data_IF_499265552357
#
_entry.id   IF_499265552357
#
_cell.length_a   1.000
_cell.length_b   1.000
_cell.length_c   1.000
_cell.angle_alpha   90.00
_cell.angle_beta   90.00
_cell.angle_gamma   90.00
#
_symmetry.space_group_name_H-M   'P 1'
#
loop_
_entity.id
_entity.type
_entity.pdbx_description
1 polymer ?
#
# COMPACT_ATOMS: atom_id res chain seq x y z
N UNK A 1 9.65 21.21 -30.69
CA UNK A 1 9.22 19.61 -30.33
C UNK A 1 10.08 18.95 -29.13
N UNK A 2 9.33 18.25 -28.24
CA UNK A 2 10.19 17.92 -27.20
C UNK A 2 10.50 16.08 -27.90
N UNK A 3 11.77 15.88 -27.69
CA UNK A 3 12.15 14.62 -28.25
C UNK A 3 11.57 13.70 -27.08
N UNK A 4 10.55 12.48 -27.28
CA UNK A 4 10.79 11.55 -27.15
C UNK A 4 11.65 10.61 -26.53
N UNK A 5 12.29 10.89 -25.56
CA UNK A 5 13.59 10.03 -25.29
C UNK A 5 13.08 8.29 -24.93
N UNK A 6 13.34 7.60 -25.85
CA UNK A 6 12.80 6.11 -25.77
C UNK A 6 13.80 5.44 -24.99
N UNK A 7 12.99 5.14 -23.62
CA UNK A 7 13.27 4.57 -22.01
C UNK A 7 14.06 3.49 -22.60
N UNK A 8 14.98 3.68 -22.33
CA UNK A 8 16.07 2.28 -22.17
C UNK A 8 15.96 1.35 -21.60
N UNK A 9 15.41 0.67 -21.98
CA UNK A 9 15.32 -0.98 -21.78
C UNK A 9 16.27 -1.73 -20.45
N UNK A 10 15.77 -2.02 -19.44
CA UNK A 10 16.88 -3.11 -18.09
C UNK A 10 16.98 -3.97 -19.26
N UNK A 11 18.44 -4.13 -19.27
CA UNK A 11 18.81 -5.18 -20.10
C UNK A 11 19.55 -6.16 -18.36
N UNK A 12 19.07 -7.37 -18.34
CA UNK A 12 19.44 -8.04 -17.14
C UNK A 12 19.91 -9.02 -17.84
N UNK A 13 20.74 -9.38 -19.34
CA UNK A 13 20.93 -10.73 -19.80
C UNK A 13 22.54 -11.38 -19.11
N UNK A 14 23.68 -10.48 -18.51
CA UNK A 14 25.00 -10.30 -18.11
C UNK A 14 24.63 -11.05 -16.41
N UNK A 15 23.54 -11.53 -16.13
CA UNK A 15 23.59 -12.04 -14.85
C UNK A 15 23.63 -13.26 -14.87
N UNK A 16 24.27 -14.43 -14.18
CA UNK A 16 24.02 -15.64 -14.37
C UNK A 16 22.27 -16.26 -13.47
N UNK A 17 22.34 -17.67 -13.81
CA UNK A 17 20.54 -18.38 -13.29
C UNK A 17 20.64 -17.73 -11.47
N UNK A 18 22.19 -18.43 -11.31
CA UNK A 18 21.94 -18.31 -9.52
C UNK A 18 21.64 -17.09 -8.80
N UNK A 19 22.83 -15.63 -9.80
CA UNK A 19 22.31 -14.61 -9.31
C UNK A 19 21.04 -14.04 -9.56
N UNK A 20 19.95 -14.25 -10.91
CA UNK A 20 19.00 -14.08 -11.67
C UNK A 20 17.56 -14.69 -10.56
N UNK A 21 17.93 -15.84 -9.90
CA UNK A 21 17.20 -16.37 -8.72
C UNK A 21 17.42 -15.80 -7.80
N UNK A 22 18.50 -15.50 -7.23
CA UNK A 22 18.92 -14.42 -5.83
C UNK A 22 17.93 -12.70 -6.22
N UNK A 23 18.66 -12.49 -7.39
CA UNK A 23 17.28 -11.03 -7.84
C UNK A 23 15.62 -10.92 -7.45
N UNK A 24 15.47 -12.37 -7.97
CA UNK A 24 13.91 -12.45 -8.13
C UNK A 24 13.44 -13.07 -6.70
N UNK A 25 13.82 -13.28 -5.45
CA UNK A 25 13.75 -13.77 -4.60
C UNK A 25 14.13 -12.04 -3.23
N UNK A 26 14.81 -11.06 -4.00
CA UNK A 26 14.58 -10.30 -3.37
C UNK A 26 13.27 -9.56 -3.66
N UNK A 27 12.79 -9.50 -5.08
CA UNK A 27 12.10 -8.53 -5.73
C UNK A 27 10.58 -9.19 -4.80
N UNK A 28 10.68 -10.64 -4.61
CA UNK A 28 9.17 -10.99 -4.25
C UNK A 28 9.23 -10.51 -2.88
N UNK A 29 10.07 -10.54 -1.73
CA UNK A 29 10.09 -9.84 -0.55
C UNK A 29 9.92 -8.40 -0.48
N UNK A 30 10.52 -7.46 -1.57
CA UNK A 30 9.83 -6.15 -2.11
C UNK A 30 8.08 -6.09 -2.18
N UNK A 31 7.93 -7.01 -2.92
CA UNK A 31 6.40 -7.11 -3.34
C UNK A 31 5.31 -7.82 -2.14
N UNK A 32 5.63 -8.75 -1.18
CA UNK A 32 4.88 -8.95 -0.20
C UNK A 32 4.92 -7.87 1.45
N UNK A 33 6.17 -6.92 1.03
CA UNK A 33 6.97 -5.95 1.69
C UNK A 33 5.33 -4.62 1.67
N UNK A 34 5.61 -4.26 0.38
CA UNK A 34 4.26 -3.27 0.16
C UNK A 34 2.70 -3.58 0.15
N UNK A 35 2.48 -5.10 -0.09
CA UNK A 35 1.14 -5.61 0.13
C UNK A 35 1.08 -5.51 1.76
N UNK A 36 1.77 -5.95 2.59
CA UNK A 36 1.44 -5.52 3.85
C UNK A 36 1.53 -3.93 4.27
N UNK A 37 1.88 -3.22 3.66
CA UNK A 37 1.70 -1.47 3.65
C UNK A 37 0.93 -1.33 2.96
N UNK A 38 -0.02 -2.07 2.35
CA UNK A 38 -1.15 -1.96 1.57
C UNK A 38 -2.61 -2.01 2.67
N UNK A 39 -2.08 -3.85 3.10
CA UNK A 39 -3.12 -4.16 3.72
C UNK A 39 -3.14 -3.36 5.02
N UNK A 40 -2.05 -2.96 5.82
CA UNK A 40 -1.74 -1.90 6.84
C UNK A 40 -2.83 -0.52 7.02
N UNK A 41 -2.45 -0.02 5.68
CA UNK A 41 -3.00 1.95 5.56
C UNK A 41 -4.51 1.00 4.86
N UNK A 42 -4.98 0.33 4.48
CA UNK A 42 -6.36 -0.26 4.02
C UNK A 42 -7.06 -0.34 5.38
N UNK A 43 -6.31 -1.29 6.16
CA UNK A 43 -7.34 -1.34 7.87
C UNK A 43 -7.28 0.09 8.50
N UNK A 44 -6.36 1.11 8.33
CA UNK A 44 -6.73 1.76 9.17
C UNK A 44 -7.37 2.84 8.22
N UNK A 45 -7.67 2.88 6.98
CA UNK A 45 -9.16 3.87 6.43
C UNK A 45 -10.22 3.29 6.83
N UNK A 46 -10.00 1.85 6.75
CA UNK A 46 -11.38 1.29 7.00
C UNK A 46 -12.17 1.07 8.81
N UNK A 47 -10.97 1.61 9.26
CA UNK A 47 -11.20 1.61 10.82
C UNK A 47 -11.55 3.49 10.81
N UNK A 48 -11.48 4.19 10.31
CA UNK A 48 -11.79 5.65 10.04
C UNK A 48 -12.83 5.91 9.52
N UNK A 49 -12.98 4.91 8.66
CA UNK A 49 -14.82 5.18 7.76
C UNK A 49 -15.82 4.86 8.59
N UNK A 50 -15.40 3.71 9.60
CA UNK A 50 -16.41 3.05 10.03
C UNK A 50 -16.80 4.04 11.58
N UNK A 51 -15.61 4.55 11.92
CA UNK A 51 -15.71 5.74 13.28
C UNK A 51 -16.77 6.78 12.57
N UNK A 52 -16.60 7.42 11.17
CA UNK A 52 -17.37 7.61 10.18
C UNK A 52 -18.58 8.10 10.36
N UNK A 53 -18.78 6.77 9.43
CA UNK A 53 -20.43 6.43 9.33
C UNK A 53 -20.98 6.26 10.84
N UNK A 54 -20.19 5.80 12.46
CA UNK A 54 -20.91 5.88 13.23
C UNK A 54 -21.29 7.33 13.76
N UNK A 55 -20.07 8.05 13.25
CA UNK A 55 -20.84 9.53 13.73
C UNK A 55 -21.61 10.25 12.74
N UNK A 56 -22.32 9.78 11.39
CA UNK A 56 -22.89 10.20 10.71
C UNK A 56 -24.47 9.83 11.08
N UNK A 57 -24.64 8.29 11.92
CA UNK A 57 -25.74 7.84 12.47
C UNK A 57 -26.19 8.81 13.66
N UNK A 58 -25.24 9.18 14.20
CA UNK A 58 -25.49 9.94 15.80
C UNK A 58 -26.45 10.94 15.84
N UNK A 59 -26.17 11.78 14.06
CA UNK A 59 -26.73 13.06 13.80
C UNK A 59 -25.70 13.93 14.88
N UNK A 60 -25.10 14.81 13.77
CA UNK A 60 -24.38 16.82 13.98
C UNK A 60 -24.85 17.51 15.37
N UNK A 61 -25.91 16.66 15.74
CA UNK A 61 -26.75 18.41 16.74
C UNK A 61 -27.11 17.41 18.13
N UNK A 62 -26.96 16.43 18.90
CA UNK A 62 -27.40 15.98 19.97
C UNK A 62 -26.85 16.75 21.19
N UNK A 63 -27.67 17.03 22.02
CA UNK A 63 -27.92 17.20 23.47
C UNK A 63 -26.40 16.20 24.12
N UNK A 64 -26.62 14.93 23.45
CA UNK A 64 -25.33 14.03 23.76
C UNK A 64 -23.94 14.49 23.39
N UNK A 65 -23.73 15.25 22.54
CA UNK A 65 -21.90 15.46 22.37
C UNK A 65 -21.80 16.17 23.71
N UNK A 66 -22.51 17.39 24.54
CA UNK A 66 -21.80 17.70 25.74
C UNK A 66 -21.90 17.38 27.09
N UNK A 67 -22.53 15.81 26.56
CA UNK A 67 -22.58 14.97 28.24
C UNK A 67 -22.53 13.81 28.18
N UNK A 68 -21.98 12.92 26.89
CA UNK A 68 -21.33 11.80 26.27
C UNK A 68 -19.90 11.92 25.69
N UNK A 69 -19.23 11.20 26.07
CA UNK A 69 -18.22 10.92 25.06
C UNK A 69 -18.00 10.11 23.43
N UNK A 70 -18.04 11.16 22.35
CA UNK A 70 -18.47 11.14 20.82
C UNK A 70 -18.25 9.01 20.32
N UNK A 71 -17.26 9.03 20.85
CA UNK A 71 -16.42 7.96 20.47
C UNK A 71 -17.24 6.61 21.37
N UNK A 72 -16.81 6.85 22.90
CA UNK A 72 -17.39 5.46 23.21
C UNK A 72 -18.98 5.47 23.89
N UNK A 73 -19.74 6.91 23.67
CA UNK A 73 -20.92 7.00 24.08
C UNK A 73 -21.11 6.31 25.70
N UNK A 74 -19.76 6.52 26.32
CA UNK A 74 -20.17 6.98 27.80
C UNK A 74 -20.05 8.23 28.55
N UNK A 75 -21.34 8.52 29.22
CA UNK A 75 -21.61 9.37 30.41
C UNK A 75 -20.05 10.13 30.26
N UNK A 76 -19.66 11.71 30.46
CA UNK A 76 -18.98 12.46 31.20
C UNK A 76 -19.62 12.21 33.33
N UNK A 77 -18.55 12.16 33.42
CA UNK A 77 -18.59 11.90 35.29
C UNK A 77 -17.13 12.46 36.00
N UNK A 78 -17.88 13.42 36.56
CA UNK A 78 -16.84 14.75 37.45
C UNK A 78 -15.91 13.60 37.69
N UNK A 79 -14.60 13.74 37.61
CA UNK A 79 -13.10 13.12 38.34
C UNK A 79 -12.85 12.26 37.48
N UNK A 80 -14.06 10.85 36.63
CA UNK A 80 -13.75 9.70 36.37
C UNK A 80 -13.63 9.71 34.45
N UNK A 81 -14.26 10.99 33.80
CA UNK A 81 -14.05 10.54 32.72
C UNK A 81 -13.93 12.23 32.39
N UNK A 82 -13.20 12.56 32.57
CA UNK A 82 -12.32 14.53 32.35
C UNK A 82 -12.96 14.45 31.10
N UNK A 83 -13.65 15.48 30.55
CA UNK A 83 -13.61 15.85 29.14
C UNK A 83 -12.67 16.94 28.68
N UNK A 84 -12.79 16.13 27.50
CA UNK A 84 -11.31 16.56 26.55
C UNK A 84 -11.69 17.21 25.12
N UNK A 85 -11.16 18.15 24.14
CA UNK A 85 -11.63 18.66 23.51
C UNK A 85 -10.62 18.04 22.39
N UNK A 86 -10.73 17.44 20.86
CA UNK A 86 -10.66 16.77 19.98
C UNK A 86 -9.61 18.28 19.20
N UNK A 87 -8.15 18.49 18.55
CA UNK A 87 -8.34 19.37 17.77
C UNK A 87 -8.39 19.12 16.51
N UNK A 88 -8.63 18.36 16.49
CA UNK A 88 -8.87 18.14 14.68
C UNK A 88 -10.39 18.03 14.54
N UNK A 89 -11.18 17.51 15.28
CA UNK A 89 -12.50 17.68 15.05
C UNK A 89 -13.38 18.60 15.78
N UNK A 90 -12.51 18.79 17.26
CA UNK A 90 -13.47 20.27 17.97
C UNK A 90 -14.76 19.13 18.72
N UNK A 91 -14.83 17.96 18.57
CA UNK A 91 -15.79 16.96 19.34
C UNK A 91 -14.86 16.87 20.80
N UNK A 92 -15.94 16.31 21.84
CA UNK A 92 -15.48 15.71 22.88
C UNK A 92 -15.24 14.56 22.98
N UNK A 93 -14.36 13.91 24.08
CA UNK A 93 -13.82 12.63 24.05
C UNK A 93 -13.34 12.40 25.58
N UNK A 94 -13.31 10.81 26.19
CA UNK A 94 -12.85 11.04 27.28
C UNK A 94 -11.24 10.37 27.24
N UNK A 95 -10.84 10.00 28.48
CA UNK A 95 -9.42 9.99 28.33
C UNK A 95 -8.51 8.70 27.83
N UNK A 96 -10.08 7.97 27.95
CA UNK A 96 -9.32 6.54 27.51
C UNK A 96 -9.80 6.30 25.69
N UNK A 97 -10.56 7.76 25.06
CA UNK A 97 -10.54 7.69 23.57
C UNK A 97 -9.75 9.20 22.99
N UNK A 98 -8.68 9.73 24.03
CA UNK A 98 -7.94 10.58 23.37
C UNK A 98 -6.08 9.70 23.71
N UNK A 99 -5.22 10.81 22.84
CA UNK A 99 -3.90 10.73 22.83
C UNK A 99 -3.81 12.21 22.81
N UNK A 100 -2.78 12.07 24.06
CA UNK A 100 -2.05 13.86 23.66
C UNK A 100 -0.97 13.93 22.85
N UNK A 101 -1.53 15.08 22.01
CA UNK A 101 -0.21 15.54 20.87
C UNK A 101 0.68 16.28 21.40
N UNK A 102 2.06 15.87 21.71
CA UNK A 102 3.17 16.32 22.21
C UNK A 102 4.07 17.47 21.50
N UNK A 103 3.52 17.35 20.15
CA UNK A 103 3.75 18.55 18.88
C UNK A 103 2.66 19.97 19.11
N UNK A 104 1.32 19.35 19.45
CA UNK A 104 0.55 20.58 19.16
C UNK A 104 -0.05 20.75 20.80
N UNK A 105 0.89 20.21 21.99
CA UNK A 105 0.38 19.85 23.11
C UNK A 105 -1.32 20.33 23.73
N UNK A 106 -2.10 19.29 23.04
CA UNK A 106 -3.09 19.37 22.95
C UNK A 106 -3.92 17.66 22.60
N UNK A 107 -5.30 17.30 22.84
CA UNK A 107 -5.72 16.22 22.61
C UNK A 107 -6.55 15.97 21.22
N UNK A 108 -6.26 14.54 20.78
CA UNK A 108 -6.59 14.14 19.70
C UNK A 108 -7.56 13.17 19.84
N UNK A 109 -8.68 12.70 19.21
CA UNK A 109 -9.47 11.43 19.69
C UNK A 109 -8.77 10.56 18.61
N UNK A 110 -8.90 9.46 19.22
CA UNK A 110 -8.76 8.02 18.31
C UNK A 110 -8.64 8.24 17.19
N UNK A 111 -9.96 8.33 16.37
CA UNK A 111 -9.82 8.69 14.89
C UNK A 111 -9.50 9.81 13.96
N UNK A 112 -8.99 10.51 14.78
CA UNK A 112 -8.76 11.77 14.35
C UNK A 112 -7.01 11.56 14.16
N UNK A 113 -6.21 10.77 15.09
CA UNK A 113 -4.96 10.48 15.09
C UNK A 113 -4.77 9.49 14.23
N UNK A 114 -5.37 8.21 14.38
CA UNK A 114 -5.56 7.37 13.28
C UNK A 114 -5.54 7.91 11.65
N UNK A 115 -6.13 9.32 11.47
CA UNK A 115 -6.20 9.91 10.23
C UNK A 115 -4.74 10.49 10.02
N UNK A 116 -4.65 11.03 11.04
CA UNK A 116 -3.05 11.84 10.51
C UNK A 116 -1.84 10.99 10.54
N UNK A 117 -1.95 9.46 10.80
CA UNK A 117 -1.00 8.57 10.50
C UNK A 117 -1.05 8.37 9.27
N UNK A 118 -2.54 8.09 8.81
CA UNK A 118 -3.01 7.61 7.55
C UNK A 118 -2.76 8.30 6.11
N UNK A 119 -2.59 9.54 6.76
CA UNK A 119 -1.77 11.19 5.62
C UNK A 119 -0.44 11.41 5.34
N UNK A 120 0.35 10.82 6.69
CA UNK A 120 1.34 10.66 6.58
C UNK A 120 2.04 9.74 5.90
N UNK A 121 1.68 8.58 6.34
CA UNK A 121 1.84 6.67 5.99
C UNK A 121 1.39 6.76 4.99
N UNK A 122 0.13 7.10 3.80
CA UNK A 122 0.16 7.00 2.36
C UNK A 122 1.49 7.56 1.57
N UNK A 123 2.20 8.45 2.30
CA UNK A 123 3.07 8.91 1.35
C UNK A 123 2.78 9.80 0.10
N UNK A 124 1.74 10.20 0.15
CA UNK A 124 1.00 10.69 -1.60
C UNK A 124 2.21 11.55 -2.39
N UNK A 125 2.92 12.42 -1.54
CA UNK A 125 3.82 13.08 -1.53
C UNK A 125 5.38 12.35 -2.65
N UNK A 126 5.44 11.75 -2.27
CA UNK A 126 6.23 10.76 -2.56
C UNK A 126 5.92 10.03 -3.71
N UNK A 127 4.66 9.33 -3.79
CA UNK A 127 4.49 8.13 -4.41
C UNK A 127 3.59 8.88 -6.12
N UNK A 128 3.55 10.24 -5.69
CA UNK A 128 3.13 10.83 -6.92
C UNK A 128 4.41 11.42 -7.82
N UNK A 129 5.24 12.08 -6.69
CA UNK A 129 6.39 12.35 -7.57
C UNK A 129 6.99 11.19 -8.43
N UNK A 130 7.24 9.71 -7.86
CA UNK A 130 7.17 9.32 -8.56
C UNK A 130 6.61 8.63 -9.85
N UNK A 131 5.12 8.36 -9.91
CA UNK A 131 4.88 8.42 -10.81
C UNK A 131 4.87 8.89 -12.11
N UNK A 132 5.08 10.63 -11.50
CA UNK A 132 5.32 11.20 -13.03
C UNK A 132 6.38 11.41 -13.58
N UNK A 133 7.55 10.33 -12.73
CA UNK A 133 9.04 10.45 -13.53
C UNK A 133 8.98 9.10 -13.69
N UNK A 134 8.03 8.22 -13.69
CA UNK A 134 8.04 6.38 -13.51
C UNK A 134 6.97 6.15 -14.05
N UNK A 135 6.54 5.21 -14.84
CA UNK A 135 5.90 4.04 -15.56
C UNK A 135 5.45 2.86 -14.36
N UNK A 136 6.24 2.51 -13.71
CA UNK A 136 6.14 1.31 -12.99
C UNK A 136 7.33 1.71 -11.80
N UNK A 137 7.05 1.00 -10.54
CA UNK A 137 8.17 0.90 -9.35
C UNK A 137 9.57 -0.05 -9.80
N UNK A 138 10.30 0.18 -9.10
CA UNK A 138 11.69 -0.35 -9.76
C UNK A 138 11.65 -2.34 -9.57
N UNK A 139 11.09 -2.88 -8.87
CA UNK A 139 10.68 -4.07 -8.31
C UNK A 139 9.80 -4.69 -9.72
N UNK A 140 8.52 -3.81 -9.69
CA UNK A 140 7.75 -4.44 -11.08
C UNK A 140 8.40 -4.12 -12.30
N UNK A 141 9.58 -3.11 -12.66
CA UNK A 141 10.21 -3.22 -13.90
C UNK A 141 11.75 -3.99 -13.75
N UNK A 142 11.92 -4.59 -12.27
CA UNK A 142 13.22 -6.16 -12.51
C UNK A 142 12.67 -7.18 -12.68
N UNK A 143 11.63 -7.22 -12.42
CA UNK A 143 10.23 -8.80 -12.57
C UNK A 143 10.05 -8.85 -13.76
N UNK A 144 9.92 -7.85 -14.45
CA UNK A 144 9.36 -7.88 -15.99
C UNK A 144 10.58 -8.26 -16.61
N UNK A 145 11.49 -7.75 -16.55
CA UNK A 145 12.85 -7.61 -17.37
C UNK A 145 13.37 -9.06 -17.34
N UNK A 146 13.56 -9.55 -15.81
CA UNK A 146 13.44 -11.29 -15.65
C UNK A 146 12.33 -12.11 -15.99
N UNK A 147 10.99 -11.99 -16.39
CA UNK A 147 10.54 -12.38 -17.04
C UNK A 147 10.64 -12.55 -18.66
N UNK A 148 10.75 -11.62 -19.04
CA UNK A 148 11.44 -11.80 -20.42
C UNK A 148 12.60 -12.25 -21.17
N UNK A 149 13.71 -12.48 -19.97
CA UNK A 149 15.11 -12.85 -19.86
C UNK A 149 13.92 -14.35 -19.94
N UNK A 150 13.47 -14.97 -19.36
CA UNK A 150 13.01 -16.49 -19.19
C UNK A 150 12.00 -16.91 -20.27
N UNK A 151 11.45 -15.71 -20.74
CA UNK A 151 10.58 -16.23 -22.65
C UNK A 151 11.21 -15.89 -23.39
N UNK A 152 12.31 -14.99 -23.53
CA UNK A 152 13.48 -15.20 -24.44
C UNK A 152 13.66 -16.06 -25.02
N UNK A 153 13.72 -17.33 -24.25
CA UNK A 153 14.34 -18.67 -24.79
C UNK A 153 13.14 -19.40 -25.15
N UNK A 154 12.04 -18.71 -25.49
CA UNK A 154 11.02 -19.42 -26.28
C UNK A 154 10.23 -19.04 -27.08
N UNK A 155 10.89 -17.97 -27.44
CA UNK A 155 10.03 -16.64 -28.51
C UNK A 155 10.53 -15.77 -29.27
N UNK A 156 11.37 -15.78 -30.19
CA UNK A 156 11.44 -15.13 -31.47
C UNK A 156 10.14 -14.80 -31.98
N UNK A 157 9.02 -13.92 -31.30
CA UNK A 157 8.00 -13.58 -31.94
C UNK A 157 6.89 -13.40 -31.57
N UNK A 158 6.69 -11.73 -31.15
CA UNK A 158 5.38 -11.04 -31.37
C UNK A 158 5.51 -9.78 -30.46
N UNK A 159 4.96 -8.96 -31.29
CA UNK A 159 4.47 -7.32 -31.45
C UNK A 159 4.10 -6.86 -30.18
N UNK A 160 4.29 -5.95 -29.69
CA UNK A 160 3.64 -4.69 -28.53
C UNK A 160 1.69 -4.30 -28.96
N UNK A 161 0.88 -4.76 -28.23
CA UNK A 161 -0.15 -3.79 -28.07
C UNK A 161 0.19 -2.51 -26.90
N UNK A 162 0.19 -1.50 -27.52
CA UNK A 162 -0.41 -0.24 -26.94
C UNK A 162 -1.66 0.05 -25.72
N UNK A 163 -1.07 0.82 -24.77
CA UNK A 163 -1.81 1.37 -24.32
C UNK A 163 -3.34 1.05 -23.41
N UNK A 164 -3.18 1.61 -22.00
CA UNK A 164 -3.99 2.02 -21.08
C UNK A 164 -4.71 1.32 -20.67
N UNK A 165 -5.27 1.15 -19.27
CA UNK A 165 -6.28 0.80 -18.23
C UNK A 165 -5.66 -0.12 -16.92
N UNK A 166 -4.67 -0.77 -16.75
CA UNK A 166 -4.40 -2.18 -15.84
C UNK A 166 -3.13 -1.09 -14.91
N UNK A 167 -3.06 -0.79 -14.50
CA UNK A 167 -2.84 0.17 -13.01
C UNK A 167 -3.46 -0.55 -11.87
N UNK A 168 -4.61 -0.33 -11.98
CA UNK A 168 -5.27 -1.24 -10.94
C UNK A 168 -5.74 -2.62 -11.03
N UNK A 169 -5.73 -3.59 -12.03
CA UNK A 169 -5.78 -4.85 -11.91
C UNK A 169 -4.73 -5.47 -11.67
N UNK A 170 -3.60 -4.96 -11.84
CA UNK A 170 -2.45 -6.14 -11.48
C UNK A 170 -2.06 -6.28 -10.44
N UNK A 171 -2.94 -5.25 -9.61
CA UNK A 171 -3.42 -5.47 -7.65
C UNK A 171 -4.15 -6.51 -7.31
N UNK A 172 -5.42 -6.39 -8.02
CA UNK A 172 -6.29 -6.52 -7.89
C UNK A 172 -6.77 -8.50 -8.78
N UNK A 173 -5.92 -8.86 -9.38
CA UNK A 173 -6.25 -9.87 -10.06
C UNK A 173 -4.29 -10.23 -10.36
N UNK A 174 -4.06 -10.70 -9.28
CA UNK A 174 -2.84 -11.78 -9.58
C UNK A 174 -3.48 -13.08 -8.98
N UNK A 175 -3.91 -14.27 -9.69
CA UNK A 175 -4.85 -15.23 -8.82
C UNK A 175 -3.74 -15.94 -8.61
N UNK A 176 -3.88 -16.70 -7.59
CA UNK A 176 -2.56 -17.66 -6.83
C UNK A 176 -2.19 -18.73 -7.64
N UNK A 177 -1.50 -18.08 -9.08
CA UNK A 177 -0.37 -19.29 -9.74
C UNK A 177 0.81 -19.17 -8.62
N UNK A 178 0.43 -19.91 -8.26
CA UNK A 178 1.63 -20.72 -6.85
C UNK A 178 2.65 -20.17 -7.66
N UNK A 179 3.55 -19.12 -7.39
CA UNK A 179 4.84 -18.81 -7.88
C UNK A 179 6.26 -19.59 -7.59
N UNK A 180 6.14 -20.66 -6.61
CA UNK A 180 6.65 -21.82 -6.62
C UNK A 180 6.32 -22.53 -7.93
N UNK A 181 5.29 -22.64 -8.68
CA UNK A 181 4.72 -23.71 -9.58
C UNK A 181 6.02 -22.77 -10.95
N UNK A 182 5.77 -21.92 -11.05
CA UNK A 182 6.45 -20.94 -12.05
C UNK A 182 7.86 -21.16 -11.92
N UNK A 183 8.55 -21.50 -10.89
CA UNK A 183 10.22 -21.93 -10.57
C UNK A 183 10.27 -23.27 -10.96
N UNK A 184 9.34 -24.00 -9.96
CA UNK A 184 9.35 -25.69 -10.51
C UNK A 184 9.76 -25.95 -12.20
N UNK A 185 8.60 -25.20 -13.14
CA UNK A 185 8.78 -25.52 -14.14
C UNK A 185 10.29 -24.89 -14.56
N UNK A 186 10.45 -23.81 -14.30
CA UNK A 186 12.56 -23.25 -14.32
C UNK A 186 13.55 -24.69 -14.26
N UNK A 187 13.08 -24.89 -12.66
CA UNK A 187 14.10 -26.31 -12.60
C UNK A 187 13.67 -27.37 -12.79
N UNK A 188 12.62 -27.72 -13.80
CA UNK A 188 12.68 -28.35 -14.59
C UNK A 188 13.00 -28.48 -16.58
N UNK A 189 12.90 -27.06 -16.90
CA UNK A 189 13.97 -26.12 -18.05
C UNK A 189 15.32 -26.65 -17.90
N UNK A 190 15.93 -25.78 -16.90
CA UNK A 190 17.03 -26.03 -16.44
C UNK A 190 17.85 -27.50 -16.69
N UNK A 191 16.59 -28.62 -16.24
CA UNK A 191 17.35 -29.95 -16.12
C UNK A 191 17.40 -30.84 -17.46
N UNK A 192 16.43 -29.85 -18.50
CA UNK A 192 16.59 -30.27 -20.09
C UNK A 192 18.02 -29.91 -20.92
N UNK A 193 18.59 -28.47 -20.50
CA UNK A 193 19.76 -27.91 -21.03
C UNK A 193 20.69 -28.65 -20.46
N UNK A 194 20.97 -29.27 -19.46
CA UNK A 194 22.09 -30.37 -19.33
C UNK A 194 22.47 -31.34 -19.49
N UNK A 195 21.64 -32.41 -20.17
CA UNK A 195 21.35 -33.57 -20.74
C UNK A 195 21.42 -33.79 -22.60
N UNK A 196 21.70 -32.50 -23.12
CA UNK A 196 22.30 -32.94 -24.33
C UNK A 196 23.64 -32.11 -24.43
#
# INVERSE_FOLDING_TARGET
>A
MPTTAVGRKLDLSRLTDEEARHVWDVVQRDFDLRRKEEDRLGELKSKIEKEDTKRELLGSRSSLAESYCIRCLQPFRFLVNVKRQCLDCQLYVCRSCSRLSRREQGWLCEPCHLARVLKIGTLEWYHENVRARFKRFGSAKVMRSLFKRLSGEHSRSQSDPTGQSSTNLVYRKQPKISLKSLFQNLHEVSKHVTTT
#
